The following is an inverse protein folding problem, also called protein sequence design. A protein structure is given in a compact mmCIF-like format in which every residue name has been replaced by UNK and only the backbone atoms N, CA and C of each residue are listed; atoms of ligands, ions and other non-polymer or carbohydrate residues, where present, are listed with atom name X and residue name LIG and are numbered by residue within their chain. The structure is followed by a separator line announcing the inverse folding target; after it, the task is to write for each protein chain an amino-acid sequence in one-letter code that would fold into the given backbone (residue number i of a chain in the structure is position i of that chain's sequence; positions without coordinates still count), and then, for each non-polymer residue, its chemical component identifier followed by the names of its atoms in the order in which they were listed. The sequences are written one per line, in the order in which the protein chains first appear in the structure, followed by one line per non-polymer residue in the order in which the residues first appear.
data_IF_309518662142
#
_entry.id   IF_309518662142
#
_cell.length_a   1.000
_cell.length_b   1.000
_cell.length_c   1.000
_cell.angle_alpha   90.00
_cell.angle_beta   90.00
_cell.angle_gamma   90.00
#
_symmetry.space_group_name_H-M   'P 1'
#
loop_
_entity.id
_entity.type
_entity.pdbx_description
1 polymer ?
#
# COMPACT_ATOMS: atom_id res chain seq x y z
N UNK A 1 7.91 -28.71 -3.31
CA UNK A 1 7.80 -27.57 -3.32
C UNK A 1 8.84 -27.50 -2.21
N UNK A 2 9.77 -26.65 -2.30
CA UNK A 2 10.84 -26.14 -0.67
C UNK A 2 9.74 -25.54 0.42
N UNK A 3 10.46 -25.42 1.36
CA UNK A 3 9.30 -24.34 2.83
C UNK A 3 9.64 -23.32 2.57
N UNK A 4 10.45 -22.43 1.68
CA UNK A 4 11.09 -21.48 1.47
C UNK A 4 9.83 -21.01 0.51
N UNK A 5 9.82 -21.60 -0.65
CA UNK A 5 8.92 -21.01 -1.46
C UNK A 5 7.47 -21.15 -0.97
N UNK A 6 7.01 -22.41 -0.45
CA UNK A 6 5.72 -21.92 0.25
C UNK A 6 5.21 -20.81 1.10
N UNK A 7 6.25 -20.11 2.27
CA UNK A 7 5.86 -19.62 3.25
C UNK A 7 6.21 -18.05 2.45
N UNK A 8 7.12 -17.86 1.61
CA UNK A 8 6.69 -16.74 0.32
C UNK A 8 5.62 -16.52 0.06
N UNK A 9 4.76 -17.68 -1.11
CA UNK A 9 3.64 -18.04 -1.62
C UNK A 9 2.25 -17.59 -0.39
N UNK A 10 2.81 -18.02 0.59
CA UNK A 10 1.65 -17.76 1.83
C UNK A 10 1.44 -16.05 2.22
N UNK A 11 2.53 -15.51 2.09
CA UNK A 11 2.76 -14.27 2.52
C UNK A 11 2.50 -13.48 1.25
N UNK A 12 2.19 -14.06 0.08
CA UNK A 12 1.88 -13.42 -1.38
C UNK A 12 0.69 -13.37 -1.25
N UNK A 13 -0.04 -14.27 -0.94
CA UNK A 13 -1.67 -14.86 -1.17
C UNK A 13 -1.93 -13.56 -0.22
N UNK A 14 -1.54 -13.69 1.47
CA UNK A 14 -2.45 -13.25 2.35
C UNK A 14 -2.14 -11.80 1.97
N UNK A 15 -0.95 -10.94 1.55
CA UNK A 15 -0.94 -9.63 1.03
C UNK A 15 -2.05 -9.37 0.03
N UNK A 16 -1.83 -9.92 -1.14
CA UNK A 16 -2.82 -10.07 -2.34
C UNK A 16 -4.46 -9.50 -1.31
N UNK A 17 -5.02 -10.38 -0.81
CA UNK A 17 -6.15 -10.76 0.05
C UNK A 17 -5.79 -9.46 0.97
N UNK A 18 -5.20 -8.79 1.29
CA UNK A 18 -5.01 -7.09 2.59
C UNK A 18 -4.85 -6.13 0.87
N UNK A 19 -4.63 -6.17 0.02
CA UNK A 19 -4.94 -5.12 -0.87
C UNK A 19 -6.08 -5.11 -1.56
N UNK A 20 -6.27 -6.02 -1.85
CA UNK A 20 -7.73 -6.41 -2.74
C UNK A 20 -8.51 -5.64 -1.48
N UNK A 21 -8.75 -6.22 0.01
CA UNK A 21 -9.83 -5.66 0.89
C UNK A 21 -9.67 -4.10 1.16
N UNK A 22 -8.52 -3.35 1.24
CA UNK A 22 -7.94 -2.38 1.25
C UNK A 22 -8.77 -1.63 0.20
N UNK A 23 -8.34 -1.64 -1.09
CA UNK A 23 -9.03 -1.24 -2.55
C UNK A 23 -10.67 -1.32 -2.19
N UNK A 24 -10.93 -1.86 -1.84
CA UNK A 24 -12.40 -2.30 -1.83
C UNK A 24 -13.50 -1.26 -0.78
N UNK A 25 -12.49 -1.05 0.41
CA UNK A 25 -12.66 -0.10 0.93
C UNK A 25 -12.88 1.42 0.61
N UNK A 26 -12.27 1.61 -0.56
CA UNK A 26 -11.88 3.25 -0.68
C UNK A 26 -12.57 3.21 -2.25
N UNK A 27 -13.87 2.79 -2.73
CA UNK A 27 -14.55 1.81 -3.58
C UNK A 27 -14.72 3.75 -4.18
N UNK A 28 -15.78 4.02 -3.13
CA UNK A 28 -16.30 5.24 -3.18
C UNK A 28 -15.86 6.60 -3.65
N UNK A 29 -14.09 6.66 -3.30
CA UNK A 29 -13.33 7.61 -4.02
C UNK A 29 -13.55 8.10 -5.04
N UNK A 30 -13.45 6.91 -6.06
CA UNK A 30 -13.68 6.66 -7.95
C UNK A 30 -14.87 7.65 -8.26
N UNK A 31 -15.63 7.46 -7.41
CA UNK A 31 -17.21 8.75 -7.64
C UNK A 31 -17.18 9.81 -6.74
N UNK A 32 -16.17 10.13 -5.74
CA UNK A 32 -16.38 10.76 -4.68
C UNK A 32 -15.01 11.34 -4.05
N UNK A 33 -14.00 11.95 -5.01
CA UNK A 33 -12.74 12.34 -4.98
C UNK A 33 -12.73 13.48 -3.22
N UNK A 34 -13.97 14.02 -2.83
CA UNK A 34 -13.87 14.37 -1.77
C UNK A 34 -13.69 14.02 -0.39
N UNK A 35 -14.25 12.93 -0.55
CA UNK A 35 -13.79 12.13 0.71
C UNK A 35 -12.25 11.66 1.00
N UNK A 36 -11.37 11.85 -0.03
CA UNK A 36 -9.96 11.75 0.45
C UNK A 36 -9.44 12.98 0.72
N UNK A 37 -10.04 13.94 -0.06
CA UNK A 37 -10.03 15.39 0.48
C UNK A 37 -10.04 15.71 1.74
N UNK A 38 -10.81 15.75 2.07
CA UNK A 38 -11.28 15.38 3.90
C UNK A 38 -10.21 14.52 4.60
N UNK A 39 -9.80 13.80 4.44
CA UNK A 39 -9.04 12.47 4.91
C UNK A 39 -7.57 13.49 4.78
N UNK A 40 -6.86 13.83 3.93
CA UNK A 40 -6.04 14.74 3.75
C UNK A 40 -6.22 16.07 4.38
N UNK A 41 -6.84 16.63 4.17
CA UNK A 41 -7.10 17.70 5.41
C UNK A 41 -7.26 17.26 6.91
N UNK A 42 -7.81 16.40 7.30
CA UNK A 42 -7.60 16.25 8.38
C UNK A 42 -6.10 15.44 9.13
N UNK A 43 -5.54 14.74 8.12
CA UNK A 43 -4.13 14.87 8.53
C UNK A 43 -3.33 16.20 8.65
N UNK A 44 -3.48 17.28 7.39
CA UNK A 44 -2.30 18.11 7.33
C UNK A 44 -3.24 19.10 9.01
N UNK A 45 -3.90 19.09 9.72
CA UNK A 45 -4.46 19.53 10.62
C UNK A 45 -3.74 18.85 11.52
N UNK A 46 -3.37 17.77 11.79
CA UNK A 46 -2.46 16.88 12.86
C UNK A 46 -0.68 16.54 12.53
N UNK A 47 -0.99 17.40 11.58
CA UNK A 47 0.62 17.56 11.06
C UNK A 47 1.42 18.16 11.68
N UNK A 48 2.50 18.30 12.56
CA UNK A 48 3.39 19.28 13.02
C UNK A 48 4.19 20.37 11.82
N UNK A 49 4.23 21.39 12.34
CA UNK A 49 4.77 22.21 11.39
C UNK A 49 6.09 22.27 11.11
N UNK A 50 6.71 21.82 9.71
CA UNK A 50 7.69 22.05 8.88
C UNK A 50 8.48 20.53 8.82
N UNK A 51 7.31 19.07 9.44
CA UNK A 51 7.12 17.92 9.31
C UNK A 51 6.77 17.49 7.83
N UNK A 52 8.02 16.72 7.40
CA UNK A 52 7.72 15.80 6.08
C UNK A 52 6.55 15.85 5.79
N UNK A 53 5.68 14.80 6.79
CA UNK A 53 4.33 14.60 6.45
C UNK A 53 3.46 15.81 6.20
N UNK A 54 3.29 16.87 6.28
CA UNK A 54 2.94 18.24 6.23
C UNK A 54 3.11 18.89 5.21
N UNK A 55 5.08 18.82 4.89
CA UNK A 55 5.20 19.12 3.07
C UNK A 55 4.40 18.16 2.12
N UNK A 56 4.90 17.23 2.16
CA UNK A 56 4.15 16.23 1.44
C UNK A 56 2.81 16.26 1.00
N UNK A 57 1.94 16.66 2.50
CA UNK A 57 0.18 16.77 1.98
C UNK A 57 0.13 18.11 1.87
N UNK A 58 0.78 19.19 1.82
CA UNK A 58 0.45 20.64 1.31
C UNK A 58 1.12 20.37 -0.57
N UNK A 59 2.13 19.89 -0.66
CA UNK A 59 2.75 20.06 -2.31
C UNK A 59 2.38 19.13 -3.17
N UNK A 60 2.07 17.85 -2.44
CA UNK A 60 1.90 16.50 -3.57
C UNK A 60 0.62 15.87 -3.12
N UNK A 61 0.25 15.73 -2.12
CA UNK A 61 -1.10 14.77 -2.15
C UNK A 61 -2.44 15.21 -1.91
N UNK A 62 -2.35 16.52 -1.60
CA UNK A 62 -3.63 17.59 -1.64
C UNK A 62 -4.25 17.90 -3.26
N UNK A 63 -3.22 18.96 -4.03
CA UNK A 63 -2.83 18.99 -4.88
C UNK A 63 -3.35 17.89 -6.18
N UNK A 64 -2.95 16.62 -5.41
CA UNK A 64 -3.21 15.50 -6.51
C UNK A 64 -4.52 14.85 -6.07
N UNK A 65 -5.12 15.18 -4.98
CA UNK A 65 -6.21 14.42 -4.15
C UNK A 65 -7.57 13.29 -5.38
N UNK A 66 -7.56 14.38 -6.48
CA UNK A 66 -8.33 14.03 -7.73
C UNK A 66 -8.20 12.40 -8.41
N UNK A 67 -6.49 12.64 -8.45
CA UNK A 67 -5.74 11.47 -9.17
C UNK A 67 -5.81 10.61 -8.35
N UNK A 68 -5.31 10.87 -6.76
CA UNK A 68 -5.20 9.68 -6.16
C UNK A 68 -6.54 9.18 -5.35
N UNK A 69 -7.41 9.28 -5.61
CA UNK A 69 -8.96 9.35 -5.08
C UNK A 69 -9.46 8.08 -6.44
N UNK A 70 -8.63 7.97 -7.85
CA UNK A 70 -8.73 6.92 -8.53
C UNK A 70 -7.49 5.98 -8.21
N UNK A 71 -6.56 6.07 -8.43
CA UNK A 71 -5.34 5.97 -8.76
C UNK A 71 -5.19 4.54 -7.84
N UNK A 72 -5.46 5.17 -6.54
CA UNK A 72 -5.20 4.44 -4.95
C UNK A 72 -5.93 2.92 -5.17
N UNK A 73 -7.71 3.17 -4.92
CA UNK A 73 -8.12 1.72 -5.07
C UNK A 73 -7.98 0.88 -6.18
N UNK A 74 -7.98 1.35 -7.34
CA UNK A 74 -7.50 0.65 -8.14
C UNK A 74 -6.40 0.08 -8.56
N UNK A 75 -5.37 0.80 -7.99
CA UNK A 75 -3.65 0.40 -7.82
C UNK A 75 -3.61 -0.74 -6.58
N UNK A 76 -4.83 -0.40 -5.56
CA UNK A 76 -4.50 -1.36 -4.91
C UNK A 76 -5.02 -2.55 -5.17
N UNK A 77 -6.46 -2.86 -5.57
CA UNK A 77 -6.98 -4.12 -6.21
C UNK A 77 -6.05 -4.94 -7.57
N UNK A 78 -5.88 -3.65 -8.25
CA UNK A 78 -4.76 -4.65 -9.03
C UNK A 78 -3.34 -5.00 -8.51
N UNK A 79 -2.84 -4.46 -7.44
CA UNK A 79 -1.75 -4.89 -7.24
C UNK A 79 -1.99 -6.38 -6.46
N UNK A 80 -3.73 -6.02 -5.16
CA UNK A 80 -4.13 -7.26 -5.23
C UNK A 80 -3.92 -8.47 -5.78
N UNK A 81 -4.76 -8.15 -6.78
CA UNK A 81 -5.38 -8.93 -7.88
C UNK A 81 -4.00 -10.26 -8.25
N UNK A 82 -2.74 -9.10 -9.08
CA UNK A 82 -1.18 -9.39 -9.19
C UNK A 82 -1.04 -10.36 -8.54
N UNK A 83 -0.72 -9.81 -7.18
CA UNK A 83 -0.05 -10.94 -6.11
C UNK A 83 -0.84 -11.89 -5.90
N UNK A 84 -2.27 -12.08 -5.66
CA UNK A 84 -3.05 -13.20 -5.26
C UNK A 84 -2.41 -14.44 -6.59
N UNK A 85 -2.97 -14.37 -7.61
CA UNK A 85 -2.83 -15.16 -8.56
C UNK A 85 -1.43 -14.87 -9.19
N UNK A 86 -0.20 -14.47 -8.42
CA UNK A 86 1.35 -14.73 -8.34
C UNK A 86 1.89 -13.80 -10.04
N UNK A 87 1.36 -12.68 -10.37
CA UNK A 87 1.39 -12.84 -12.03
C UNK A 87 2.95 -11.04 -11.33
N UNK A 88 3.83 -11.88 -12.24
CA UNK A 88 4.87 -10.65 -11.85
C UNK A 88 5.21 -10.25 -10.48
N UNK A 89 5.01 -10.81 -9.62
CA UNK A 89 4.98 -10.39 -8.09
C UNK A 89 6.34 -9.82 -7.84
N UNK A 90 7.19 -9.77 -7.91
CA UNK A 90 8.08 -8.86 -7.37
C UNK A 90 8.13 -7.71 -7.73
N UNK A 91 7.53 -7.22 -9.14
CA UNK A 91 7.02 -5.67 -9.62
C UNK A 91 5.72 -5.59 -8.85
N UNK A 92 5.21 -6.42 -8.64
CA UNK A 92 3.32 -5.75 -8.05
C UNK A 92 3.61 -5.70 -6.10
N UNK A 93 4.86 -6.41 -5.81
CA UNK A 93 4.54 -6.64 -4.76
C UNK A 93 5.47 -5.00 -4.18
N UNK A 94 6.71 -4.63 -5.90
CA UNK A 94 7.26 -3.30 -5.17
C UNK A 94 6.41 -1.91 -5.51
N UNK A 95 5.77 -2.26 -5.97
CA UNK A 95 4.46 -1.05 -6.21
C UNK A 95 3.71 -0.89 -5.29
N UNK A 96 3.15 -1.91 -4.68
CA UNK A 96 2.27 -2.29 -3.27
C UNK A 96 3.01 -1.56 -2.35
N UNK A 97 4.15 -2.17 -1.47
CA UNK A 97 5.52 -1.06 -1.08
C UNK A 97 5.38 0.18 -1.01
N UNK A 98 5.54 1.05 -2.19
CA UNK A 98 5.74 1.99 -2.54
C UNK A 98 4.28 3.03 -2.04
N UNK A 99 2.84 2.12 -2.68
CA UNK A 99 1.86 2.65 -2.20
C UNK A 99 1.31 2.45 -0.62
N UNK A 100 1.72 1.73 0.42
CA UNK A 100 1.63 1.52 1.87
C UNK A 100 2.65 2.47 2.24
N UNK A 101 4.09 2.53 2.05
CA UNK A 101 5.16 3.41 2.29
C UNK A 101 4.28 4.90 1.54
N UNK A 102 3.73 5.55 1.29
CA UNK A 102 2.78 6.28 0.96
C UNK A 102 2.13 7.10 1.53
N UNK A 103 1.40 6.17 1.84
CA UNK A 103 0.15 6.47 2.80
C UNK A 103 0.79 6.96 4.37
N UNK A 104 1.85 5.96 4.79
CA UNK A 104 2.00 6.09 6.02
C UNK A 104 3.21 7.42 6.25
N UNK A 105 3.86 7.94 5.41
CA UNK A 105 4.44 9.04 5.01
C UNK A 105 3.63 10.23 5.11
N UNK A 106 2.27 10.04 4.34
CA UNK A 106 1.00 11.07 4.11
C UNK A 106 0.33 10.92 5.70
N UNK A 107 -0.16 10.43 6.18
CA UNK A 107 -0.63 10.19 7.66
C UNK A 107 0.57 10.44 9.02
N UNK A 108 1.50 10.63 8.85
CA UNK A 108 2.56 10.82 9.63
C UNK A 108 2.76 10.08 10.75
N UNK A 109 2.34 8.12 10.25
CA UNK A 109 2.36 7.27 11.00
C UNK A 109 4.30 6.84 10.78
N UNK A 110 4.74 6.89 9.65
CA UNK A 110 5.90 6.07 9.30
C UNK A 110 6.84 7.00 10.66
N UNK A 111 6.89 8.26 11.05
CA UNK A 111 7.74 9.14 12.57
C UNK A 111 7.48 8.84 13.55
N UNK A 112 6.19 7.94 13.41
CA UNK A 112 5.32 7.78 15.43
C UNK A 112 5.98 6.36 15.85
N UNK A 113 6.36 6.16 16.70
CA UNK A 113 6.72 4.78 17.37
C UNK A 113 5.65 3.42 17.17
N UNK A 114 4.33 3.87 16.84
CA UNK A 114 3.34 3.14 17.13
C UNK A 114 3.29 2.45 15.55
N UNK A 115 3.91 2.66 14.37
CA UNK A 115 4.77 2.29 13.68
C UNK A 115 5.08 1.12 13.27
N UNK A 116 6.14 0.77 15.22
CA UNK A 116 6.54 -0.72 15.37
C UNK A 116 5.29 -1.46 15.45
N UNK A 117 4.38 -1.27 15.84
CA UNK A 117 3.16 -2.14 16.09
C UNK A 117 1.97 -2.01 15.77
N UNK A 118 2.04 -1.17 14.59
CA UNK A 118 0.58 -0.63 13.72
C UNK A 118 0.32 -1.73 12.87
N UNK A 119 -0.56 -2.97 12.49
CA UNK A 119 -0.48 -3.81 11.76
C UNK A 119 -0.72 -3.00 9.84
N UNK A 120 -0.71 -2.32 10.06
CA UNK A 120 -0.78 -1.70 8.74
C UNK A 120 0.29 -1.08 8.29
N UNK A 121 1.76 -0.96 9.32
CA UNK A 121 3.01 -0.35 8.94
C UNK A 121 4.21 -1.57 8.61
N UNK A 122 4.98 -1.83 9.29
CA UNK A 122 6.29 -2.70 9.51
C UNK A 122 5.66 -4.23 9.06
N UNK A 123 4.48 -4.58 9.18
CA UNK A 123 4.76 -5.48 8.79
C UNK A 123 4.02 -5.58 7.29
N UNK A 124 3.40 -5.16 6.89
CA UNK A 124 2.30 -4.40 5.26
C UNK A 124 4.18 -4.07 4.43
N UNK A 125 4.53 -3.12 4.64
CA UNK A 125 6.69 -2.80 4.35
C UNK A 125 7.09 -4.03 4.40
N UNK A 126 7.38 -4.34 5.51
CA UNK A 126 8.16 -5.39 5.50
C UNK A 126 7.80 -7.23 4.71
N UNK A 127 6.73 -7.16 4.73
CA UNK A 127 6.38 -8.77 3.53
C UNK A 127 6.21 -7.74 1.83
N UNK A 128 5.13 -6.90 1.84
CA UNK A 128 6.09 -6.01 0.18
C UNK A 128 7.61 -6.29 -0.28
N UNK A 129 8.12 -5.73 0.58
CA UNK A 129 9.33 -5.66 0.27
C UNK A 129 10.50 -6.74 0.32
N UNK A 130 10.04 -7.76 0.98
CA UNK A 130 10.61 -9.29 1.13
C UNK A 130 10.02 -10.20 -0.23
N UNK A 131 8.80 -9.68 -0.33
CA UNK A 131 8.01 -10.34 -1.86
C UNK A 131 8.87 -9.79 -3.35
N UNK A 132 9.09 -8.36 -2.85
CA UNK A 132 10.06 -7.64 -4.17
C UNK A 132 10.76 -8.37 -4.41
N UNK A 133 12.27 -8.75 -2.79
CA UNK A 133 13.36 -8.71 -3.39
C UNK A 133 13.09 -10.57 -3.80
N UNK A 134 12.71 -11.63 -2.63
CA UNK A 134 12.77 -12.98 -2.79
C UNK A 134 11.18 -13.71 -3.65
N UNK A 135 10.09 -12.80 -4.60
CA UNK A 135 9.26 -13.15 -5.10
C UNK A 135 9.22 -13.96 -6.36
N UNK A 136 10.06 -13.92 -6.81
CA UNK A 136 10.49 -15.21 -8.00
C UNK A 136 10.60 -16.52 -8.45
N UNK A 137 9.61 -16.76 -9.22
CA UNK A 137 9.43 -18.20 -9.32
C UNK A 137 8.89 -19.27 -8.08
N UNK A 138 8.00 -18.29 -7.29
CA UNK A 138 7.16 -18.64 -6.42
C UNK A 138 5.45 -20.07 -6.56
N UNK A 139 5.38 -21.40 -6.22
CA UNK A 139 4.44 -21.79 -6.59
C UNK A 139 3.35 -21.20 -6.44
N UNK A 140 2.77 -21.97 -7.38
CA UNK A 140 1.10 -21.39 -8.00
C UNK A 140 1.06 -20.17 -8.54
N UNK A 141 2.10 -19.71 -9.11
CA UNK A 141 2.26 -18.55 -9.78
C UNK A 141 1.60 -18.66 -11.19
N UNK A 142 0.53 -17.57 -11.79
CA UNK A 142 0.44 -17.90 -13.23
C UNK A 142 1.64 -17.09 -13.91
N UNK A 143 2.45 -16.52 -13.68
CA UNK A 143 3.72 -16.21 -14.36
C UNK A 143 4.48 -15.82 -13.19
N UNK A 144 5.84 -16.11 -13.10
CA UNK A 144 6.74 -16.11 -11.91
C UNK A 144 7.73 -15.42 -13.65
#
# INVERSE_FOLDING_TARGET
MDRQGLGLTITRMSLGVFFISEGLTKVRWLTNSSILAGQLAGWLQAAAPGSTSRWYLEHVAIPGAAYFARLVPLGEVTCGLALLLGFATPLFAFIAFFMAANFQIASGALFRLSFLWSGYGLPVLGSALGLAIGGVRLPWSVRS
#
